data_IF_376527213632
#
_entry.id   IF_376527213632
#
_cell.length_a   1.000
_cell.length_b   1.000
_cell.length_c   1.000
_cell.angle_alpha   90.00
_cell.angle_beta   90.00
_cell.angle_gamma   90.00
#
_symmetry.space_group_name_H-M   'P 1'
#
loop_
_entity.id
_entity.type
_entity.pdbx_description
1 polymer ?
#
# COMPACT_ATOMS: atom_id res chain seq x y z
N UNK A 1 27.78 5.65 -13.89
CA UNK A 1 26.04 5.68 -14.33
C UNK A 1 25.25 5.41 -13.38
N UNK A 2 25.22 6.11 -12.23
CA UNK A 2 24.31 6.30 -11.02
C UNK A 2 23.02 6.10 -11.45
N UNK A 3 22.52 4.67 -11.13
CA UNK A 3 20.72 4.83 -11.56
C UNK A 3 20.14 5.07 -10.52
N UNK A 4 19.56 5.98 -10.45
CA UNK A 4 18.20 6.67 -9.37
C UNK A 4 17.41 6.00 -9.05
N UNK A 5 17.10 5.17 -8.31
CA UNK A 5 15.81 4.57 -8.32
C UNK A 5 15.26 5.53 -7.53
N UNK A 6 14.09 6.17 -7.92
CA UNK A 6 13.03 7.14 -7.01
C UNK A 6 12.09 6.03 -6.69
N UNK A 7 12.76 5.67 -5.39
CA UNK A 7 11.82 4.79 -4.57
C UNK A 7 10.66 5.28 -3.81
N UNK A 8 9.45 5.50 -4.60
CA UNK A 8 8.46 5.92 -3.47
C UNK A 8 7.89 5.44 -2.90
N UNK A 9 8.71 5.11 -1.33
CA UNK A 9 8.37 4.54 -0.26
C UNK A 9 8.02 5.36 0.58
N UNK A 10 6.52 5.11 0.99
CA UNK A 10 6.08 6.22 1.88
C UNK A 10 6.12 5.58 2.77
N UNK A 11 7.71 5.55 3.50
CA UNK A 11 7.43 5.24 4.74
C UNK A 11 6.77 5.97 5.69
N UNK A 12 5.25 5.88 6.16
CA UNK A 12 4.73 7.22 7.08
C UNK A 12 6.14 6.94 8.76
N UNK A 13 6.58 7.77 8.47
CA UNK A 13 7.50 8.44 9.74
C UNK A 13 6.38 9.36 10.22
N UNK A 14 5.42 9.43 11.54
CA UNK A 14 4.80 10.40 12.20
C UNK A 14 3.69 10.85 11.81
N UNK A 15 2.27 9.83 12.30
CA UNK A 15 1.14 10.41 13.00
C UNK A 15 1.26 10.19 14.01
N UNK A 16 1.60 11.85 14.36
CA UNK A 16 1.40 11.83 16.01
C UNK A 16 -0.60 11.72 16.25
N UNK A 17 -0.73 11.19 17.26
CA UNK A 17 -2.23 11.39 17.47
C UNK A 17 -3.04 12.17 17.86
N UNK A 18 -3.44 12.79 16.94
CA UNK A 18 -4.43 13.84 17.11
C UNK A 18 -5.22 13.43 17.87
N UNK A 19 -5.59 13.43 19.22
CA UNK A 19 -6.48 13.79 20.57
C UNK A 19 -7.58 14.28 20.35
N UNK A 20 -8.65 13.54 19.71
CA UNK A 20 -9.76 14.07 19.13
C UNK A 20 -10.47 14.15 21.25
N UNK A 21 -10.52 15.07 21.19
CA UNK A 21 -12.09 15.59 22.69
C UNK A 21 -13.30 15.12 22.43
N UNK A 22 -13.98 14.52 23.28
CA UNK A 22 -15.15 14.54 23.30
C UNK A 22 -15.91 13.15 22.83
N UNK A 23 -16.47 12.43 23.07
CA UNK A 23 -17.79 11.61 22.07
C UNK A 23 -19.04 11.69 23.13
N UNK A 24 -20.01 12.36 22.62
CA UNK A 24 -21.45 12.47 23.27
C UNK A 24 -21.39 10.89 23.14
N UNK A 25 -22.67 10.55 24.42
CA UNK A 25 -22.55 9.18 24.48
C UNK A 25 -24.27 9.44 24.22
N UNK A 26 -25.00 8.57 23.02
CA UNK A 26 -25.82 8.33 23.07
C UNK A 26 -26.18 6.89 23.79
N UNK A 27 -27.03 6.67 24.53
CA UNK A 27 -27.97 5.57 24.60
C UNK A 27 -28.92 5.04 23.40
N UNK A 28 -29.57 3.67 22.86
CA UNK A 28 -30.57 2.79 23.48
C UNK A 28 -30.45 2.04 22.12
N UNK A 29 -30.39 1.22 22.96
CA UNK A 29 -31.46 -0.59 22.67
C UNK A 29 -31.89 -0.79 21.21
N UNK A 30 -31.15 -2.25 21.63
CA UNK A 30 -32.20 -3.53 21.18
C UNK A 30 -31.66 -4.10 19.69
N UNK A 31 -30.51 -4.80 20.00
CA UNK A 31 -31.13 -6.51 18.59
C UNK A 31 -29.55 -7.02 18.49
N UNK A 32 -29.81 -8.47 19.30
CA UNK A 32 -28.95 -9.41 19.98
C UNK A 32 -28.78 -9.70 18.41
N UNK A 33 -27.11 -9.84 18.07
CA UNK A 33 -26.58 -10.96 17.49
C UNK A 33 -25.23 -11.28 17.73
N UNK A 34 -25.20 -12.41 18.97
CA UNK A 34 -24.13 -12.86 19.76
C UNK A 34 -23.31 -13.92 18.78
N UNK A 35 -22.39 -12.65 18.54
CA UNK A 35 -21.15 -13.33 17.83
C UNK A 35 -20.18 -13.71 19.00
N UNK A 36 -20.07 -14.92 18.82
CA UNK A 36 -18.87 -15.33 20.04
C UNK A 36 -17.79 -15.52 19.28
N UNK A 37 -16.85 -13.98 19.52
CA UNK A 37 -15.51 -14.41 18.74
C UNK A 37 -14.72 -15.33 20.34
N UNK A 38 -14.46 -16.27 19.76
CA UNK A 38 -13.63 -16.96 20.86
C UNK A 38 -12.23 -16.27 20.75
N UNK A 39 -11.37 -16.19 21.70
CA UNK A 39 -10.00 -15.39 21.88
C UNK A 39 -9.43 -16.17 21.74
N UNK A 40 -8.58 -16.91 20.42
CA UNK A 40 -7.38 -18.02 20.71
C UNK A 40 -6.73 -17.02 21.05
N UNK A 41 -6.05 -17.32 22.38
CA UNK A 41 -4.43 -16.72 22.78
C UNK A 41 -3.62 -17.46 22.02
N UNK A 42 -3.45 -16.77 20.52
CA UNK A 42 -1.69 -16.77 20.64
C UNK A 42 -0.99 -17.13 21.48
N UNK A 43 -0.20 -18.65 21.36
CA UNK A 43 1.16 -18.37 22.24
C UNK A 43 1.98 -17.72 22.01
N UNK A 44 2.11 -16.56 23.22
CA UNK A 44 3.33 -15.57 23.01
C UNK A 44 4.33 -16.76 23.57
N UNK A 45 5.17 -17.30 22.34
CA UNK A 45 6.93 -17.43 22.29
C UNK A 45 7.62 -16.78 22.60
N UNK A 46 7.84 -16.03 23.95
CA UNK A 46 9.29 -14.91 23.72
C UNK A 46 10.11 -15.43 23.56
N UNK A 47 10.91 -16.03 22.42
CA UNK A 47 12.10 -15.98 21.65
C UNK A 47 12.90 -15.01 21.92
N UNK A 48 13.08 -14.19 23.06
CA UNK A 48 14.00 -12.76 23.08
C UNK A 48 15.39 -13.07 22.68
N UNK A 49 15.92 -14.10 22.32
CA UNK A 49 17.32 -14.22 21.40
C UNK A 49 17.21 -14.28 19.96
N UNK A 50 15.59 -14.46 19.43
CA UNK A 50 15.49 -14.22 17.97
C UNK A 50 15.55 -12.43 17.90
N UNK A 51 14.11 -12.10 18.78
CA UNK A 51 14.69 -10.57 18.55
C UNK A 51 15.37 -9.45 18.93
N UNK A 52 16.22 -10.74 19.69
CA UNK A 52 17.82 -9.60 19.79
C UNK A 52 18.51 -9.80 18.54
N UNK A 53 18.40 -10.91 18.03
CA UNK A 53 19.26 -11.43 16.79
C UNK A 53 19.04 -10.66 15.54
N UNK A 54 17.89 -10.16 15.27
CA UNK A 54 16.73 -9.60 14.15
C UNK A 54 17.30 -8.12 14.81
N UNK A 55 17.46 -7.12 15.72
CA UNK A 55 17.85 -6.24 15.80
C UNK A 55 18.91 -5.60 15.80
N UNK A 56 20.24 -6.77 16.21
CA UNK A 56 21.28 -6.72 15.64
C UNK A 56 21.43 -6.55 14.31
N UNK A 57 21.06 -7.47 13.60
CA UNK A 57 21.25 -7.43 12.02
C UNK A 57 20.44 -6.52 11.19
N UNK A 58 19.48 -6.10 11.74
CA UNK A 58 18.92 -4.47 11.57
C UNK A 58 19.54 -3.58 11.50
N UNK A 59 20.18 -3.37 12.54
CA UNK A 59 21.36 -1.90 12.95
C UNK A 59 22.13 -1.39 11.82
N UNK A 60 22.33 -2.41 11.17
CA UNK A 60 23.31 -1.64 9.84
C UNK A 60 22.60 -1.46 8.57
N UNK A 61 20.97 -1.79 8.32
CA UNK A 61 20.35 -1.53 7.46
C UNK A 61 20.25 0.16 7.38
N UNK A 62 20.15 0.47 5.96
CA UNK A 62 20.31 1.61 5.26
C UNK A 62 19.56 2.03 4.72
N UNK A 63 18.70 3.03 4.25
CA UNK A 63 18.08 3.58 2.96
C UNK A 63 18.19 4.86 3.00
N UNK A 64 18.04 5.15 1.55
CA UNK A 64 18.10 6.47 1.30
C UNK A 64 16.09 6.87 1.32
N UNK A 65 16.29 8.12 1.96
CA UNK A 65 14.95 8.55 1.75
C UNK A 65 14.99 10.37 1.09
N UNK A 66 13.98 9.70 0.39
CA UNK A 66 13.65 10.73 -0.58
C UNK A 66 12.97 12.41 0.10
N UNK A 67 12.54 12.12 1.09
CA UNK A 67 12.18 13.62 2.26
C UNK A 67 13.18 14.14 2.38
N UNK A 68 14.07 13.65 3.10
CA UNK A 68 15.41 14.33 3.67
C UNK A 68 16.49 14.36 2.92
N UNK A 69 16.62 13.60 1.35
CA UNK A 69 17.20 13.45 0.82
C UNK A 69 18.50 12.83 0.97
N UNK A 70 18.64 12.33 2.00
CA UNK A 70 19.89 11.27 2.58
C UNK A 70 19.78 9.73 3.23
N UNK A 71 21.30 9.60 3.26
CA UNK A 71 20.75 8.06 3.46
C UNK A 71 20.50 7.89 5.13
N UNK A 72 19.79 7.36 5.56
CA UNK A 72 18.95 7.11 7.14
C UNK A 72 18.99 5.67 7.34
N UNK A 73 19.44 5.74 8.63
CA UNK A 73 19.34 4.24 9.39
C UNK A 73 18.06 3.72 9.63
N UNK A 74 17.45 2.62 9.23
CA UNK A 74 16.28 2.60 9.27
C UNK A 74 15.94 2.16 10.78
N UNK A 75 14.63 2.27 10.96
CA UNK A 75 14.25 2.19 12.43
C UNK A 75 12.53 2.09 12.17
N UNK A 76 12.11 0.91 12.59
CA UNK A 76 10.97 0.23 12.31
C UNK A 76 9.69 1.01 13.38
N UNK A 77 8.79 1.10 12.80
CA UNK A 77 7.62 1.82 13.70
C UNK A 77 7.26 0.61 14.59
N UNK A 78 7.69 -0.23 14.58
CA UNK A 78 6.38 -1.21 15.20
C UNK A 78 7.89 -2.45 15.60
N UNK A 79 8.52 -2.77 16.50
CA UNK A 79 9.83 -3.73 16.45
C UNK A 79 9.67 -5.11 15.81
N UNK A 80 10.55 -5.37 15.03
CA UNK A 80 10.53 -6.95 14.27
C UNK A 80 9.06 -6.61 13.01
N UNK A 81 9.08 -5.70 12.69
CA UNK A 81 7.32 -5.88 11.89
C UNK A 81 8.18 -4.58 10.72
N UNK A 82 7.78 -4.48 9.18
CA UNK A 82 7.69 -3.70 8.39
C UNK A 82 6.36 -4.02 7.78
N UNK A 83 5.99 -2.55 7.62
CA UNK A 83 5.12 -2.62 6.35
C UNK A 83 5.54 -1.79 5.21
N UNK A 84 5.23 -2.23 4.16
CA UNK A 84 5.70 -2.20 2.72
C UNK A 84 4.69 -1.27 1.66
N UNK A 85 4.48 -0.43 1.47
CA UNK A 85 3.16 -0.04 0.62
C UNK A 85 4.21 0.50 -0.85
N UNK A 86 3.55 -0.28 -2.32
CA UNK A 86 4.45 -0.35 -3.24
C UNK A 86 2.95 0.30 -4.31
N UNK A 87 3.16 1.25 -4.78
CA UNK A 87 1.68 1.51 -5.94
C UNK A 87 2.24 0.65 -6.94
N UNK A 88 0.46 0.48 -7.07
CA UNK A 88 0.64 -0.76 -8.14
C UNK A 88 0.56 -0.63 -9.89
N UNK A 89 0.00 -1.47 -10.34
CA UNK A 89 0.66 -0.63 -12.10
C UNK A 89 -1.47 -0.47 -13.02
N UNK A 90 -1.52 0.58 -13.44
CA UNK A 90 -3.07 1.25 -14.18
C UNK A 90 -2.90 -0.46 -14.87
N UNK A 91 -4.15 -1.01 -14.62
CA UNK A 91 -4.47 -2.24 -15.88
C UNK A 91 -4.67 -1.95 -17.13
N UNK A 92 -4.33 -1.05 -17.82
CA UNK A 92 -4.72 -0.33 -19.20
C UNK A 92 -4.70 -1.48 -19.98
N UNK A 93 -3.25 -1.83 -20.33
CA UNK A 93 -2.87 -3.17 -21.48
C UNK A 93 -1.74 -4.11 -20.53
N UNK A 94 -1.41 -4.90 -21.25
CA UNK A 94 0.33 -5.60 -21.06
C UNK A 94 1.08 -5.13 -20.22
N UNK A 95 1.68 -6.15 -19.39
CA UNK A 95 3.08 -5.52 -18.74
C UNK A 95 3.89 -5.68 -19.69
N UNK A 96 4.82 -4.79 -19.14
CA UNK A 96 6.47 -4.02 -19.93
C UNK A 96 7.03 -4.81 -18.98
N UNK A 97 8.59 -4.67 -19.57
CA UNK A 97 9.22 -4.54 -18.54
C UNK A 97 9.93 -3.82 -17.49
N UNK A 98 9.32 -2.46 -18.08
CA UNK A 98 9.38 -1.33 -16.83
C UNK A 98 8.73 -1.76 -15.44
N UNK A 99 7.52 -2.29 -15.86
CA UNK A 99 6.50 -2.70 -14.95
C UNK A 99 7.13 -3.80 -14.05
N UNK A 100 7.43 -5.04 -14.92
CA UNK A 100 8.23 -6.08 -13.67
C UNK A 100 9.30 -6.13 -13.61
N UNK A 101 9.90 -4.98 -13.63
CA UNK A 101 11.41 -4.51 -13.21
C UNK A 101 10.90 -3.75 -11.63
N UNK A 102 9.96 -3.32 -11.73
CA UNK A 102 9.83 -2.53 -10.04
C UNK A 102 8.78 -3.87 -9.34
N UNK A 103 8.20 -4.60 -9.60
CA UNK A 103 7.75 -5.49 -8.97
C UNK A 103 8.97 -6.62 -8.41
N UNK A 104 9.81 -7.01 -9.41
CA UNK A 104 11.24 -7.70 -8.81
C UNK A 104 12.09 -7.19 -8.05
N UNK A 105 12.12 -5.76 -8.14
CA UNK A 105 13.14 -5.27 -7.17
C UNK A 105 12.42 -4.65 -5.81
N UNK A 106 10.94 -4.97 -5.83
CA UNK A 106 10.42 -4.68 -4.48
C UNK A 106 10.11 -6.19 -3.62
N UNK A 107 9.97 -7.43 -4.58
CA UNK A 107 9.89 -8.36 -4.03
C UNK A 107 11.05 -9.01 -3.37
N UNK A 108 12.79 -7.89 -3.98
CA UNK A 108 13.75 -8.53 -3.20
C UNK A 108 13.65 -7.49 -1.88
N UNK A 109 13.25 -6.25 -1.94
CA UNK A 109 13.26 -6.01 -0.61
C UNK A 109 13.00 -6.39 0.34
N UNK A 110 11.21 -7.21 -0.12
CA UNK A 110 10.43 -7.45 0.78
C UNK A 110 11.10 -9.02 1.63
N UNK A 111 12.09 -9.69 0.86
CA UNK A 111 13.01 -11.17 0.81
C UNK A 111 13.71 -10.50 1.95
N UNK A 112 14.51 -9.51 1.95
CA UNK A 112 15.46 -9.02 2.31
C UNK A 112 15.68 -8.72 3.81
N UNK A 113 14.45 -7.85 4.02
CA UNK A 113 13.45 -7.84 5.75
C UNK A 113 13.01 -9.18 6.00
N UNK A 114 12.36 -10.15 5.22
CA UNK A 114 11.96 -11.52 6.54
C UNK A 114 13.38 -12.22 6.07
N UNK A 115 14.26 -12.24 5.60
CA UNK A 115 15.73 -12.51 5.53
C UNK A 115 16.43 -11.93 7.38
N UNK A 116 16.21 -10.75 7.16
CA UNK A 116 16.40 -9.90 8.25
C UNK A 116 15.22 -10.39 9.92
N UNK A 117 14.82 -11.59 9.47
CA UNK A 117 13.57 -11.73 11.06
C UNK A 117 12.14 -10.71 11.32
N UNK A 118 12.04 -9.98 9.97
CA UNK A 118 10.69 -8.92 10.26
C UNK A 118 10.10 -9.81 9.47
N UNK A 119 9.03 -9.40 10.25
CA UNK A 119 7.28 -9.73 9.83
C UNK A 119 7.28 -8.40 8.80
N UNK A 120 6.61 -9.08 7.19
CA UNK A 120 6.25 -7.87 6.43
C UNK A 120 5.07 -7.69 6.07
N UNK A 121 4.08 -6.60 6.14
CA UNK A 121 3.00 -6.47 5.43
C UNK A 121 3.48 -6.06 4.21
N UNK A 122 3.45 -6.39 2.92
CA UNK A 122 3.36 -6.05 1.82
C UNK A 122 2.17 -6.08 1.24
N UNK A 123 1.50 -4.49 0.66
CA UNK A 123 0.48 -4.01 0.22
C UNK A 123 0.90 -3.67 -1.51
N UNK A 124 0.72 -3.86 -2.44
CA UNK A 124 0.52 -3.22 -3.41
C UNK A 124 -1.07 -2.93 -4.19
N UNK A 125 -1.50 -1.68 -4.46
CA UNK A 125 -2.78 -1.54 -5.17
C UNK A 125 -3.04 -1.88 -6.43
N UNK A 126 -3.96 -1.97 -6.85
CA UNK A 126 -4.44 -2.10 -8.69
C UNK A 126 -4.90 -1.11 -8.90
N UNK A 127 -4.88 -0.30 -9.69
CA UNK A 127 -5.55 1.01 -10.00
C UNK A 127 -6.49 0.33 -11.50
N UNK A 128 -7.16 -0.58 -11.47
CA UNK A 128 -8.79 -0.93 -12.00
C UNK A 128 -9.40 -0.47 -12.70
N UNK A 129 -9.65 1.51 -11.93
CA UNK A 129 -10.66 2.47 -12.73
C UNK A 129 -9.42 3.52 -12.94
N UNK A 130 -9.47 4.20 -14.32
CA UNK A 130 -8.58 5.31 -14.43
C UNK A 130 -9.24 5.46 -16.29
N UNK A 131 -8.84 6.98 -16.50
CA UNK A 131 -9.07 7.80 -17.92
C UNK A 131 -8.67 6.86 -18.66
N UNK A 132 -7.19 6.64 -18.80
CA UNK A 132 -6.64 5.89 -19.63
C UNK A 132 -7.37 4.10 -19.80
N UNK A 133 -8.23 3.64 -18.75
CA UNK A 133 -8.65 2.47 -18.94
C UNK A 133 -10.25 2.49 -19.36
N UNK A 134 -10.57 3.59 -19.34
CA UNK A 134 -12.11 4.27 -19.93
C UNK A 134 -11.75 4.26 -21.54
N UNK A 135 -10.96 4.92 -22.05
CA UNK A 135 -10.40 5.63 -23.51
C UNK A 135 -9.84 4.06 -24.16
N UNK A 136 -9.41 3.57 -23.54
CA UNK A 136 -8.34 2.48 -24.74
C UNK A 136 -9.13 1.39 -24.68
N UNK A 137 -10.67 0.92 -23.65
CA UNK A 137 -11.55 0.44 -23.61
C UNK A 137 -12.94 0.66 -24.78
N UNK A 138 -12.86 1.78 -24.39
CA UNK A 138 -13.79 2.41 -25.96
C UNK A 138 -13.59 2.17 -27.09
N UNK A 139 -11.96 2.65 -27.23
CA UNK A 139 -11.43 2.39 -28.79
C UNK A 139 -11.66 1.14 -28.72
N UNK A 140 -11.51 0.26 -27.79
CA UNK A 140 -11.14 -1.10 -28.52
C UNK A 140 -13.06 -1.76 -28.54
N UNK A 141 -14.22 -1.03 -28.30
CA UNK A 141 -15.72 -1.88 -28.13
C UNK A 141 -15.47 -2.87 -27.03
N UNK A 142 -14.87 -2.32 -26.06
CA UNK A 142 -14.48 -2.80 -24.29
C UNK A 142 -15.25 -2.33 -23.56
N UNK A 143 -15.90 -3.36 -22.44
CA UNK A 143 -16.28 -2.96 -21.24
C UNK A 143 -14.94 -2.44 -20.29
N UNK A 144 -15.32 -1.64 -19.47
CA UNK A 144 -13.54 -0.74 -19.52
C UNK A 144 -13.52 -1.89 -17.92
N UNK A 145 -14.34 -2.49 -17.31
CA UNK A 145 -14.28 -3.39 -16.36
C UNK A 145 -14.04 -4.97 -16.52
N UNK A 146 -14.20 -5.24 -18.23
CA UNK A 146 -13.84 -6.32 -18.82
C UNK A 146 -11.90 -5.75 -18.94
N UNK A 147 -11.71 -5.06 -19.27
CA UNK A 147 -10.52 -4.37 -20.00
C UNK A 147 -9.68 -4.17 -18.55
N UNK A 148 -9.81 -3.87 -17.40
CA UNK A 148 -9.00 -3.91 -16.01
C UNK A 148 -9.03 -5.05 -15.48
N UNK A 149 -9.79 -6.36 -15.71
CA UNK A 149 -9.85 -7.58 -15.47
C UNK A 149 -9.20 -8.20 -16.38
N UNK A 150 -8.95 -8.25 -17.50
CA UNK A 150 -8.03 -9.42 -18.73
C UNK A 150 -6.56 -8.81 -18.44
N UNK A 151 -6.30 -7.77 -17.80
CA UNK A 151 -4.95 -7.05 -18.07
C UNK A 151 -4.50 -7.15 -16.49
N UNK A 152 -5.31 -7.11 -15.42
CA UNK A 152 -5.17 -7.32 -14.17
C UNK A 152 -4.79 -8.93 -14.07
N UNK A 153 -5.26 -9.67 -14.84
CA UNK A 153 -4.56 -11.52 -14.75
C UNK A 153 -3.17 -11.57 -15.95
N UNK A 154 -2.96 -10.60 -16.10
CA UNK A 154 -2.05 -11.02 -17.27
C UNK A 154 -0.68 -10.00 -16.60
N UNK A 155 -0.93 -9.31 -15.63
CA UNK A 155 -0.03 -8.30 -14.27
C UNK A 155 0.24 -9.53 -13.41
N UNK A 156 -0.48 -10.42 -12.99
CA UNK A 156 -0.52 -11.16 -12.02
C UNK A 156 0.02 -12.65 -12.65
N UNK A 157 -0.25 -12.80 -14.13
CA UNK A 157 0.55 -14.21 -14.65
C UNK A 157 1.96 -13.75 -14.78
N UNK A 158 2.22 -12.32 -15.31
CA UNK A 158 3.46 -12.12 -15.46
C UNK A 158 4.67 -11.66 -14.09
N UNK A 159 3.92 -11.56 -13.01
CA UNK A 159 4.36 -11.67 -11.45
C UNK A 159 4.98 -13.03 -11.38
N UNK A 160 3.66 -13.92 -11.38
CA UNK A 160 3.73 -15.28 -10.81
C UNK A 160 5.11 -15.97 -11.68
N UNK A 161 5.01 -15.84 -13.13
CA UNK A 161 6.55 -16.31 -13.94
C UNK A 161 7.58 -16.03 -13.57
N UNK A 162 7.63 -15.00 -12.75
CA UNK A 162 9.62 -14.58 -12.18
C UNK A 162 9.17 -14.92 -10.94
N UNK A 163 8.47 -15.38 -10.38
CA UNK A 163 8.38 -15.48 -8.30
C UNK A 163 8.31 -14.77 -8.18
N UNK A 164 7.87 -14.03 -8.04
CA UNK A 164 7.73 -12.31 -7.27
C UNK A 164 6.18 -13.12 -6.29
N UNK A 165 6.33 -12.51 -5.23
CA UNK A 165 5.66 -13.45 -4.46
C UNK A 165 4.43 -12.70 -4.18
N UNK A 166 3.12 -12.98 -4.05
CA UNK A 166 1.56 -12.44 -4.22
C UNK A 166 2.43 -11.56 -3.17
N UNK A 167 1.28 -10.49 -2.83
CA UNK A 167 1.10 -8.79 -1.57
C UNK A 167 0.64 -9.59 -0.76
N UNK A 168 0.22 -8.89 0.57
CA UNK A 168 -0.28 -9.45 1.53
C UNK A 168 -1.60 -9.18 1.95
N UNK A 169 -1.34 -7.91 0.85
CA UNK A 169 -2.96 -6.85 0.16
C UNK A 169 -2.86 -6.63 -0.75
N UNK A 170 -3.46 -6.78 -1.86
CA UNK A 170 -3.70 -6.27 -3.25
C UNK A 170 -5.29 -5.16 -3.39
N UNK A 171 -5.38 -4.14 -2.41
CA UNK A 171 -6.25 -3.42 -2.95
C UNK A 171 -7.13 -2.86 -4.21
N UNK A 172 -7.93 -2.85 -4.89
CA UNK A 172 -8.14 -2.17 -6.17
C UNK A 172 -8.82 -0.76 -5.69
N UNK A 173 -8.61 0.12 -6.44
CA UNK A 173 -8.89 1.12 -6.91
C UNK A 173 -10.82 1.42 -6.08
N UNK A 174 -11.82 0.60 -6.92
CA UNK A 174 -12.80 0.68 -7.37
C UNK A 174 -13.46 0.22 -5.88
N UNK A 175 -13.02 -0.85 -5.40
CA UNK A 175 -13.48 -1.52 -3.82
C UNK A 175 -13.42 -0.47 -2.65
N UNK A 176 -12.33 1.04 -3.06
CA UNK A 176 -12.15 1.94 -2.03
C UNK A 176 -12.92 3.15 -2.47
N UNK A 177 -13.27 3.53 -3.15
CA UNK A 177 -13.90 4.92 -3.54
C UNK A 177 -14.95 5.42 -2.42
N UNK A 178 -15.05 4.86 -1.83
CA UNK A 178 -16.16 5.49 -0.45
C UNK A 178 -14.62 6.05 0.31
N UNK A 179 -13.93 5.01 0.61
CA UNK A 179 -12.41 5.83 1.70
C UNK A 179 -12.15 6.74 0.86
N UNK A 180 -11.78 6.56 -0.54
CA UNK A 180 -10.87 7.97 -1.15
C UNK A 180 -12.23 8.82 -1.17
N UNK A 181 -13.64 9.21 -1.05
CA UNK A 181 -14.01 10.18 -1.15
C UNK A 181 -14.14 10.89 0.52
N UNK A 182 -13.86 9.79 1.66
CA UNK A 182 -13.96 10.41 3.12
C UNK A 182 -12.77 11.29 3.08
N UNK A 183 -11.55 10.66 2.65
CA UNK A 183 -10.55 11.05 2.73
C UNK A 183 -10.46 12.46 2.20
N UNK A 184 -10.64 12.60 0.84
CA UNK A 184 -10.96 13.78 0.03
C UNK A 184 -11.76 15.21 1.11
N UNK A 185 -12.85 14.89 1.42
CA UNK A 185 -13.45 15.17 2.30
C UNK A 185 -12.54 16.31 3.63
N UNK A 186 -11.80 14.93 4.18
CA UNK A 186 -10.80 15.68 5.52
C UNK A 186 -9.50 16.48 4.60
N UNK A 187 -9.67 16.34 4.01
CA UNK A 187 -8.60 17.14 2.95
C UNK A 187 -9.05 18.54 2.89
N UNK A 188 -10.34 18.86 2.06
CA UNK A 188 -11.13 19.74 2.14
C UNK A 188 -11.12 20.49 3.29
N UNK A 189 -11.66 19.61 4.31
CA UNK A 189 -12.03 20.77 5.92
C UNK A 189 -11.34 20.92 6.66
N UNK A 190 -10.22 20.74 6.20
CA UNK A 190 -8.90 20.96 6.62
C UNK A 190 -8.33 21.59 6.09
N UNK A 191 -8.76 22.71 5.01
CA UNK A 191 -8.22 23.73 4.40
C UNK A 191 -7.12 23.24 3.22
N UNK A 192 -7.07 22.05 2.64
CA UNK A 192 -5.61 21.37 1.77
C UNK A 192 -6.35 21.28 0.33
N UNK A 193 -7.42 21.76 0.02
CA UNK A 193 -8.04 21.16 -1.19
C UNK A 193 -9.33 22.03 -1.53
N UNK A 194 -9.81 22.32 -2.55
CA UNK A 194 -10.67 22.91 -2.67
C UNK A 194 -11.51 21.79 -3.95
N UNK A 195 -12.87 22.72 -4.17
CA UNK A 195 -13.55 22.07 -5.52
C UNK A 195 -13.65 23.02 -6.83
N UNK A 196 -12.61 22.11 -7.56
CA UNK A 196 -12.77 22.79 -8.80
C UNK A 196 -13.64 22.05 -9.81
N UNK A 197 -14.64 23.49 -10.78
CA UNK A 197 -15.80 22.83 -11.73
C UNK A 197 -15.48 22.51 -12.48
N UNK A 198 -14.07 23.59 -13.33
CA UNK A 198 -12.99 23.60 -14.77
C UNK A 198 -12.61 22.41 -15.10
N UNK A 199 -12.00 21.76 -14.03
CA UNK A 199 -11.01 20.07 -14.22
C UNK A 199 -11.77 19.10 -13.05
N UNK A 200 -11.97 18.18 -13.35
CA UNK A 200 -12.08 16.75 -12.78
C UNK A 200 -10.99 16.25 -12.56
N UNK A 201 -9.90 16.09 -12.95
CA UNK A 201 -8.57 15.51 -13.27
C UNK A 201 -7.35 16.27 -13.02
N UNK A 202 -6.41 15.91 -12.48
CA UNK A 202 -4.76 16.49 -12.09
C UNK A 202 -4.27 17.56 -11.30
N UNK A 203 -4.57 17.05 -10.01
CA UNK A 203 -3.50 17.58 -8.93
C UNK A 203 -2.65 16.72 -8.64
N UNK A 204 -2.40 15.79 -9.50
CA UNK A 204 -1.44 14.48 -9.02
C UNK A 204 0.02 14.36 -9.79
N UNK A 205 -0.07 15.55 -10.90
CA UNK A 205 1.26 15.75 -12.18
C UNK A 205 2.04 16.46 -12.13
N UNK A 206 2.24 17.70 -10.98
CA UNK A 206 2.60 18.69 -11.05
C UNK A 206 4.11 18.31 -9.61
#
# INVERSE_FOLDING_TARGET
MTLAIRLCVCIRSQYDAVHMPGKPSVMSDSGNILMTMTNTQEPQNTNTSGALAVAKAAAGLKLYDTASHAVSSFTPIKPGQVGIYVCGATVQSSPHIGHIRAAVAFDVVRRWFERLGYKVTFVRNVTDIDDKILDKAAAAGQQWWERAYIYEREFTEAYSKLGVEPPTYEPRATGHMIDMIDLIKKIIDNGHGYVCLLYTSDAADD
#
